data_IF_120001728211
#
_entry.id   IF_120001728211
#
_cell.length_a   1.000
_cell.length_b   1.000
_cell.length_c   1.000
_cell.angle_alpha   90.00
_cell.angle_beta   90.00
_cell.angle_gamma   90.00
#
_symmetry.space_group_name_H-M   'P 1'
#
loop_
_entity.id
_entity.type
_entity.pdbx_description
1 polymer ?
#
# COMPACT_ATOMS: atom_id res chain seq x y z
N UNK A 1 -10.11 -36.60 10.06
CA UNK A 1 -10.66 -35.30 10.56
C UNK A 1 -10.39 -34.33 9.43
N UNK A 2 -12.30 -33.93 9.23
CA UNK A 2 -12.22 -33.03 7.93
C UNK A 2 -11.51 -31.75 8.32
N UNK A 3 -10.88 -31.31 7.37
CA UNK A 3 -10.05 -29.94 7.74
C UNK A 3 -11.16 -28.89 7.29
N UNK A 4 -11.36 -28.36 7.69
CA UNK A 4 -12.09 -27.36 8.33
C UNK A 4 -11.37 -26.05 6.90
N UNK A 5 -12.21 -25.72 5.96
CA UNK A 5 -12.21 -24.99 4.87
C UNK A 5 -12.39 -23.82 6.10
N UNK A 6 -11.28 -22.28 5.79
CA UNK A 6 -11.83 -21.12 6.46
C UNK A 6 -12.59 -20.84 5.61
N UNK A 7 -13.82 -20.28 6.33
CA UNK A 7 -15.32 -20.00 5.90
C UNK A 7 -14.66 -18.67 5.24
N UNK A 8 -14.35 -18.08 3.92
CA UNK A 8 -14.37 -16.61 3.48
C UNK A 8 -15.16 -16.55 4.10
N UNK A 9 -15.15 -14.95 5.24
CA UNK A 9 -17.04 -14.47 5.78
C UNK A 9 -17.84 -13.73 5.02
N UNK A 10 -18.83 -14.20 5.50
CA UNK A 10 -19.85 -13.90 4.28
C UNK A 10 -20.23 -12.38 4.01
N UNK A 11 -19.61 -11.42 5.31
CA UNK A 11 -19.66 -9.98 5.00
C UNK A 11 -18.37 -9.91 5.47
N UNK A 12 -17.67 -8.51 4.96
CA UNK A 12 -16.32 -8.10 5.36
C UNK A 12 -15.86 -7.21 4.22
N UNK A 13 -14.65 -6.46 4.72
CA UNK A 13 -13.80 -5.99 3.62
C UNK A 13 -13.14 -6.87 2.61
N UNK A 14 -13.12 -7.00 1.58
CA UNK A 14 -12.66 -7.82 0.49
C UNK A 14 -10.82 -8.28 0.74
N UNK A 15 -10.15 -6.69 1.74
CA UNK A 15 -8.84 -7.28 2.13
C UNK A 15 -8.89 -6.67 3.85
N UNK A 16 -8.98 -7.83 4.67
CA UNK A 16 -9.28 -6.86 6.08
C UNK A 16 -7.29 -7.26 6.96
N UNK A 17 -7.28 -5.97 7.06
CA UNK A 17 -5.97 -5.44 7.42
C UNK A 17 -5.64 -6.48 8.82
N UNK A 18 -6.25 -6.82 9.41
CA UNK A 18 -6.25 -7.68 10.74
C UNK A 18 -6.02 -9.15 9.78
N UNK A 19 -5.75 -9.17 8.76
CA UNK A 19 -5.53 -11.05 7.58
C UNK A 19 -4.32 -11.12 7.92
N UNK A 20 -4.11 -12.76 8.83
CA UNK A 20 -2.73 -13.22 8.66
C UNK A 20 -2.32 -12.88 6.88
N UNK A 21 -2.37 -12.52 5.61
CA UNK A 21 -2.07 -11.93 4.70
C UNK A 21 -1.31 -11.01 4.72
N UNK A 22 -1.98 -9.99 5.61
CA UNK A 22 -1.70 -8.70 5.36
C UNK A 22 -0.40 -8.52 6.46
N UNK A 23 -0.54 -9.18 7.21
CA UNK A 23 0.12 -9.57 8.64
C UNK A 23 1.82 -9.80 8.25
N UNK A 24 1.41 -10.73 7.30
CA UNK A 24 2.99 -11.84 6.80
C UNK A 24 3.26 -10.82 5.35
N UNK A 25 2.67 -10.14 4.43
CA UNK A 25 2.87 -9.31 3.44
C UNK A 25 4.32 -8.12 4.48
N UNK A 26 3.05 -7.59 5.56
CA UNK A 26 4.15 -6.76 6.51
C UNK A 26 5.17 -6.64 6.64
N UNK A 27 5.30 -7.80 7.09
CA UNK A 27 6.31 -8.89 7.55
C UNK A 27 7.66 -9.58 6.54
N UNK A 28 6.92 -9.38 5.84
CA UNK A 28 7.84 -9.14 4.90
C UNK A 28 8.75 -7.82 4.30
N UNK A 29 8.43 -6.76 4.30
CA UNK A 29 9.06 -5.47 4.55
C UNK A 29 10.17 -5.34 5.25
N UNK A 30 9.94 -5.81 6.36
CA UNK A 30 10.70 -5.83 7.86
C UNK A 30 10.61 -4.93 8.47
N UNK A 31 11.35 -4.19 8.85
CA UNK A 31 11.48 -2.89 9.58
C UNK A 31 11.68 -1.93 8.60
N UNK A 32 11.00 -0.54 9.48
CA UNK A 32 11.01 0.41 8.73
C UNK A 32 12.60 1.18 7.81
N UNK A 33 12.45 2.40 7.54
CA UNK A 33 14.47 2.57 7.24
C UNK A 33 14.55 3.23 8.30
N UNK A 34 13.85 3.61 9.53
CA UNK A 34 14.52 3.53 10.77
C UNK A 34 14.39 3.40 12.17
N UNK A 35 14.26 1.55 11.53
CA UNK A 35 14.39 0.44 12.65
C UNK A 35 13.03 0.39 13.69
N UNK A 36 12.15 0.99 13.51
CA UNK A 36 10.74 1.21 13.31
C UNK A 36 9.98 -0.16 13.08
N UNK A 37 8.36 -0.25 13.06
CA UNK A 37 7.43 -1.14 12.40
C UNK A 37 6.14 -0.26 11.28
N UNK A 38 5.96 -1.01 10.11
CA UNK A 38 4.88 -0.62 9.33
C UNK A 38 3.52 -0.85 9.69
N UNK A 39 2.76 0.24 10.30
CA UNK A 39 1.86 0.58 10.88
C UNK A 39 0.54 0.82 9.92
N UNK A 40 -0.52 -0.03 9.09
CA UNK A 40 -1.53 -0.09 8.13
C UNK A 40 -2.38 1.28 8.90
N UNK A 41 -2.82 1.86 7.69
CA UNK A 41 -2.93 3.73 8.03
C UNK A 41 -4.23 3.49 7.05
N UNK A 42 -4.27 2.63 5.95
CA UNK A 42 -5.67 2.32 4.96
C UNK A 42 -5.09 1.27 4.12
N UNK A 43 -7.00 0.81 3.82
CA UNK A 43 -6.66 -0.44 3.05
C UNK A 43 -7.97 -0.18 2.24
N UNK A 44 -7.98 -1.00 1.10
CA UNK A 44 -9.22 -1.29 0.38
C UNK A 44 -10.43 -1.87 1.21
N UNK A 45 -11.21 -0.51 1.26
CA UNK A 45 -13.28 -0.98 1.55
C UNK A 45 -14.12 -1.28 1.21
N UNK A 46 -13.57 -2.05 0.00
CA UNK A 46 -14.51 -2.74 -1.00
C UNK A 46 -15.25 -3.97 -0.18
N UNK A 47 -16.51 -4.42 -0.46
CA UNK A 47 -17.16 -5.27 0.44
C UNK A 47 -17.18 -6.58 -0.17
N UNK A 48 -17.25 -8.05 0.75
CA UNK A 48 -17.05 -9.20 -0.46
C UNK A 48 -18.58 -9.03 -1.06
N UNK A 49 -18.31 -9.46 -2.17
CA UNK A 49 -18.87 -10.07 -3.20
C UNK A 49 -18.98 -8.47 -4.44
N UNK A 50 -18.40 -7.80 -4.21
CA UNK A 50 -17.60 -6.51 -5.85
C UNK A 50 -16.28 -6.11 -5.42
N UNK A 51 -15.85 -7.09 -5.28
CA UNK A 51 -14.05 -6.92 -4.48
C UNK A 51 -13.25 -6.72 -6.15
N UNK A 52 -12.72 -5.78 -6.26
CA UNK A 52 -12.07 -5.03 -6.68
C UNK A 52 -10.85 -6.31 -6.95
N UNK A 53 -9.99 -6.74 -8.15
CA UNK A 53 -8.92 -7.66 -8.79
C UNK A 53 -8.15 -7.08 -8.04
N UNK A 54 -7.74 -5.84 -8.14
CA UNK A 54 -6.65 -4.89 -7.47
C UNK A 54 -6.64 -4.80 -6.39
N UNK A 55 -6.46 -5.20 -4.74
CA UNK A 55 -6.77 -4.51 -3.84
C UNK A 55 -5.12 -4.20 -2.96
N UNK A 56 -5.02 -3.63 -2.18
CA UNK A 56 -4.13 -2.21 -1.53
C UNK A 56 -4.90 -2.11 -0.28
N UNK A 57 -3.00 -1.98 0.26
CA UNK A 57 -3.41 -1.60 2.05
C UNK A 57 -2.13 -0.37 2.00
N UNK A 58 -1.82 0.87 2.29
CA UNK A 58 -0.90 1.38 2.66
C UNK A 58 -0.46 1.46 4.06
N UNK A 59 0.75 1.37 4.38
CA UNK A 59 1.37 1.29 5.30
C UNK A 59 2.31 2.28 5.64
N UNK A 60 2.16 3.35 6.56
CA UNK A 60 3.39 3.63 7.53
C UNK A 60 4.38 3.73 8.52
N UNK A 61 5.44 4.03 8.39
CA UNK A 61 6.83 3.48 9.12
C UNK A 61 5.96 4.26 10.58
N UNK A 62 6.00 3.56 11.58
CA UNK A 62 5.92 4.40 13.02
C UNK A 62 6.59 6.16 13.18
N UNK A 63 7.44 5.93 12.48
CA UNK A 63 8.48 7.70 12.75
C UNK A 63 9.36 7.35 13.79
N UNK A 64 9.95 6.38 14.66
CA UNK A 64 11.01 6.05 15.45
C UNK A 64 12.00 6.43 14.81
N UNK A 65 12.86 7.50 14.85
CA UNK A 65 14.32 8.33 14.68
C UNK A 65 14.13 9.15 14.23
N UNK A 66 13.04 9.31 13.41
CA UNK A 66 13.05 10.96 12.38
C UNK A 66 11.37 10.68 11.97
N UNK A 67 11.30 12.48 11.88
CA UNK A 67 9.91 12.78 12.12
C UNK A 67 9.55 12.80 10.88
N UNK A 68 9.91 12.46 9.56
CA UNK A 68 9.61 12.01 8.57
C UNK A 68 8.72 10.63 8.11
N UNK A 69 7.57 10.60 8.23
CA UNK A 69 7.19 9.54 8.03
C UNK A 69 7.24 8.75 6.38
N UNK A 70 7.66 7.72 6.17
CA UNK A 70 7.47 7.13 4.95
C UNK A 70 6.04 5.71 5.09
N UNK A 71 6.11 6.05 4.16
CA UNK A 71 4.93 5.28 3.17
C UNK A 71 5.22 4.08 2.31
N UNK A 72 4.88 3.22 2.52
CA UNK A 72 4.49 1.72 1.49
C UNK A 72 2.89 1.50 1.09
N UNK A 73 2.77 0.89 -0.34
CA UNK A 73 1.59 0.55 -0.74
C UNK A 73 2.18 -0.74 -1.01
N UNK A 74 1.07 -1.92 -0.58
CA UNK A 74 1.27 -3.02 -0.66
C UNK A 74 0.10 -3.55 -1.66
N UNK A 75 0.61 -4.18 -2.65
CA UNK A 75 -0.78 -4.98 -3.52
C UNK A 75 -1.09 -6.20 -3.44
N UNK A 76 -2.38 -6.55 -3.31
CA UNK A 76 -3.13 -7.87 -3.21
C UNK A 76 -4.27 -8.00 -4.49
N UNK A 77 -4.50 -9.25 -4.61
CA UNK A 77 -5.63 -9.92 -5.55
C UNK A 77 -5.59 -11.29 -4.87
N UNK A 78 -6.59 -11.04 -5.03
CA UNK A 78 -7.81 -13.03 -4.67
C UNK A 78 -7.24 -13.33 -2.97
N UNK A 79 -6.78 -12.87 -2.02
CA UNK A 79 -6.09 -12.89 -1.36
C UNK A 79 -4.41 -13.36 -0.89
N UNK A 80 -4.03 -13.17 -2.14
CA UNK A 80 -2.44 -13.30 -2.26
C UNK A 80 -1.51 -11.79 -2.89
N UNK A 81 -0.41 -11.64 -1.49
CA UNK A 81 0.33 -10.72 -1.88
C UNK A 81 1.18 -10.64 -2.94
N UNK A 82 1.09 -9.51 -3.63
CA UNK A 82 1.53 -9.60 -5.13
C UNK A 82 3.19 -8.67 -4.89
N UNK A 83 3.56 -7.61 -4.32
CA UNK A 83 4.36 -7.03 -4.39
C UNK A 83 3.91 -5.80 -3.50
N UNK A 84 4.50 -4.65 -3.41
CA UNK A 84 4.87 -3.28 -3.03
C UNK A 84 4.77 -2.46 -4.60
N UNK A 85 3.95 -1.13 -4.46
CA UNK A 85 4.04 -0.51 -5.13
C UNK A 85 5.16 0.13 -5.61
N UNK A 86 6.36 0.55 -4.98
CA UNK A 86 7.71 0.92 -5.07
C UNK A 86 8.73 -0.05 -4.20
N UNK A 87 9.84 -0.28 -4.76
CA UNK A 87 10.87 -1.19 -4.01
C UNK A 87 11.22 -0.31 -3.42
N UNK A 88 11.33 0.89 -3.21
CA UNK A 88 11.82 2.33 -1.89
C UNK A 88 10.82 2.88 -1.16
N UNK A 89 10.26 3.00 0.37
CA UNK A 89 9.47 4.03 0.79
C UNK A 89 9.66 5.42 0.27
N UNK A 90 8.53 5.86 0.14
CA UNK A 90 8.12 7.14 -0.13
C UNK A 90 7.46 7.68 0.83
N UNK A 91 8.06 9.31 1.68
CA UNK A 91 7.42 9.82 2.20
C UNK A 91 6.39 10.50 1.12
N UNK A 92 4.95 11.45 2.19
CA UNK A 92 4.30 12.07 1.36
C UNK A 92 3.74 11.04 0.68
N UNK A 93 3.36 9.93 0.66
CA UNK A 93 2.69 8.46 -0.49
C UNK A 93 1.19 8.87 0.31
N UNK A 94 0.58 8.62 -0.82
CA UNK A 94 -1.11 8.78 -0.28
C UNK A 94 -2.06 8.21 -1.40
N UNK A 95 -2.51 7.16 -1.56
CA UNK A 95 -3.55 6.79 -2.13
C UNK A 95 -4.78 7.86 -2.61
N UNK A 96 -4.85 8.46 -3.77
CA UNK A 96 -5.92 9.31 -4.22
C UNK A 96 -7.54 8.97 -4.71
N UNK A 97 -7.32 7.64 -5.57
CA UNK A 97 -7.59 6.62 -6.05
C UNK A 97 -7.71 5.33 -6.39
N UNK A 98 -9.12 4.66 -6.09
CA UNK A 98 -8.87 2.75 -6.39
C UNK A 98 -10.10 2.55 -7.32
N UNK A 99 -9.95 1.50 -8.26
CA UNK A 99 -11.08 1.17 -8.88
C UNK A 99 -10.56 -0.73 -8.83
N UNK A 100 -11.83 -1.16 -9.99
CA UNK A 100 -11.49 -2.67 -9.88
C UNK A 100 -10.21 -3.20 -10.06
N UNK A 101 -9.13 -2.69 -10.82
CA UNK A 101 -8.28 -3.15 -11.42
C UNK A 101 -7.37 -2.13 -11.51
N UNK A 102 -7.45 -1.23 -10.94
CA UNK A 102 -6.21 -0.02 -10.97
C UNK A 102 -6.10 0.70 -9.35
N UNK A 103 -5.17 1.19 -9.40
CA UNK A 103 -5.18 2.23 -7.90
C UNK A 103 -4.19 3.91 -8.28
N UNK A 104 -4.47 4.85 -8.13
CA UNK A 104 -3.66 5.69 -8.03
C UNK A 104 -3.12 6.18 -7.27
N UNK A 105 -1.80 6.31 -6.39
CA UNK A 105 -1.11 7.01 -5.80
C UNK A 105 -0.55 8.00 -6.49
N UNK A 106 -0.65 8.90 -5.13
CA UNK A 106 -0.12 10.06 -5.38
C UNK A 106 1.17 10.31 -4.61
N UNK A 107 2.45 10.47 -5.28
CA UNK A 107 3.54 10.96 -4.42
C UNK A 107 3.90 12.88 -4.66
N UNK A 108 4.52 13.03 -3.31
CA UNK A 108 4.92 14.15 -3.33
C UNK A 108 6.62 13.90 -2.49
N UNK A 109 7.25 14.85 -2.37
CA UNK A 109 8.83 15.03 -1.75
C UNK A 109 9.46 16.52 -1.62
N UNK A 110 9.96 16.36 -0.70
CA UNK A 110 10.35 17.68 -0.30
C UNK A 110 11.93 17.98 -1.27
N UNK A 111 11.82 19.49 -1.60
CA UNK A 111 13.01 19.54 -2.10
C UNK A 111 13.91 20.74 -0.89
N UNK A 112 15.58 20.57 -1.43
CA UNK A 112 16.42 21.47 -0.39
C UNK A 112 16.02 21.90 0.59
N UNK A 113 15.15 23.06 -0.11
CA UNK A 113 14.56 24.08 1.02
C UNK A 113 13.40 24.42 1.26
N UNK A 114 12.76 23.17 1.52
CA UNK A 114 11.47 22.86 1.85
C UNK A 114 11.40 22.49 3.39
N UNK A 115 10.17 23.29 4.04
CA UNK A 115 9.66 23.10 5.62
C UNK A 115 9.10 21.37 5.47
N UNK A 116 9.21 20.26 6.44
CA UNK A 116 8.75 19.23 6.37
C UNK A 116 7.04 19.27 6.42
N UNK A 117 6.47 20.19 6.46
CA UNK A 117 5.24 20.31 6.93
C UNK A 117 4.55 20.80 5.37
N UNK A 118 5.87 21.26 4.24
CA UNK A 118 5.23 21.87 2.93
C UNK A 118 6.10 21.18 2.02
N UNK A 119 6.03 20.17 1.21
CA UNK A 119 6.92 19.70 0.13
C UNK A 119 6.05 20.36 -1.03
N UNK A 120 6.71 20.84 -1.72
CA UNK A 120 6.85 21.58 -3.35
C UNK A 120 6.77 20.42 -4.27
N UNK A 121 7.60 19.82 -3.90
CA UNK A 121 7.91 18.35 -4.93
C UNK A 121 6.77 17.24 -5.31
N UNK A 122 6.46 17.38 -6.72
CA UNK A 122 5.36 16.91 -7.10
C UNK A 122 4.24 17.56 -7.21
N UNK A 123 2.84 17.06 -7.40
CA UNK A 123 2.18 15.72 -7.03
C UNK A 123 2.85 15.44 -8.49
N UNK A 124 3.29 13.64 -8.33
CA UNK A 124 3.51 12.95 -9.05
C UNK A 124 2.48 11.73 -9.08
N UNK A 125 1.64 11.44 -9.82
CA UNK A 125 0.41 10.37 -9.56
C UNK A 125 0.94 9.32 -9.89
N UNK A 126 1.23 8.17 -9.72
CA UNK A 126 1.51 6.76 -10.57
C UNK A 126 0.02 6.15 -10.58
N UNK A 127 -0.12 5.29 -11.76
CA UNK A 127 -1.44 4.70 -11.50
C UNK A 127 -0.99 3.07 -11.79
N UNK A 128 -1.21 2.37 -10.79
CA UNK A 128 -1.31 1.11 -10.68
C UNK A 128 -2.02 -0.18 -11.37
N UNK A 129 -1.96 -0.90 -12.59
CA UNK A 129 -2.75 -1.31 -12.94
C UNK A 129 -2.86 -2.64 -13.33
N UNK A 130 -3.39 -3.61 -12.61
CA UNK A 130 -3.56 -5.03 -12.66
C UNK A 130 -3.58 -5.83 -13.73
N UNK A 131 -2.45 -6.35 -14.67
CA UNK A 131 -2.96 -6.46 -16.09
C UNK A 131 -3.19 -7.97 -15.98
N UNK A 132 -3.30 -8.61 -15.05
CA UNK A 132 -3.50 -10.46 -15.28
C UNK A 132 -2.37 -11.19 -14.19
N UNK A 133 -1.86 -10.59 -14.67
CA UNK A 133 0.11 -11.70 -14.10
C UNK A 133 0.47 -10.66 -13.12
N UNK A 134 0.74 -9.41 -13.32
CA UNK A 134 1.11 -8.37 -12.65
C UNK A 134 0.58 -7.23 -12.26
N UNK A 135 1.04 -6.56 -11.19
CA UNK A 135 0.73 -5.14 -11.29
C UNK A 135 1.84 -4.27 -12.22
N UNK A 136 1.17 -3.49 -13.05
CA UNK A 136 2.14 -2.28 -13.82
C UNK A 136 1.96 -0.74 -13.35
N UNK A 137 3.19 -0.29 -12.77
CA UNK A 137 2.74 0.97 -12.68
C UNK A 137 2.82 2.37 -14.31
N UNK A 138 2.14 2.98 -14.20
CA UNK A 138 2.24 3.97 -15.20
C UNK A 138 2.45 5.07 -14.71
N UNK A 139 3.39 5.88 -14.65
CA UNK A 139 3.37 7.31 -13.92
C UNK A 139 5.35 7.75 -13.91
N UNK A 140 5.52 8.38 -13.15
CA UNK A 140 6.74 8.85 -12.71
C UNK A 140 6.90 8.70 -11.01
N UNK A 141 8.12 8.22 -10.97
CA UNK A 141 8.30 8.28 -9.30
C UNK A 141 9.11 9.63 -8.88
N UNK A 142 9.11 10.03 -7.64
CA UNK A 142 10.17 10.65 -7.28
C UNK A 142 11.85 10.56 -7.90
N UNK A 143 12.13 11.92 -8.16
CA UNK A 143 13.75 11.32 -8.44
C UNK A 143 14.38 10.96 -7.21
N UNK A 144 15.40 9.86 -6.92
CA UNK A 144 16.11 9.07 -6.38
C UNK A 144 17.05 10.26 -5.69
#
# INVERSE_FOLDING_TARGET
MPATTPAVPASGPCLDVDSPVVTDAIGTLGTDVNGGSWIPRSASEEQIGNCPDLLWVSVDGDGVGDATYQSHVLFFHDGTYLGTATSKPYSYTHVIDSNKNSVSVQYRWLLDDDAFCCPQGGPNIVNFTWNGSAVVADGQFPPS
#
